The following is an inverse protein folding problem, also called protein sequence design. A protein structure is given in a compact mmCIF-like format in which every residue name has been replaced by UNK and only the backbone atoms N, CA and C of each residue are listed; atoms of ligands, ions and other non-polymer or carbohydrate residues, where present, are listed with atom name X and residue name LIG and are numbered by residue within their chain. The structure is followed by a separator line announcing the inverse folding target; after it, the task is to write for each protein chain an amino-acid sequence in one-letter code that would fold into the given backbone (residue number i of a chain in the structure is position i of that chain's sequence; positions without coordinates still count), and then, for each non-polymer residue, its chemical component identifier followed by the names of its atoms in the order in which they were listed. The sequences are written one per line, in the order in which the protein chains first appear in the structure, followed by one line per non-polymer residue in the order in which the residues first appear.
data_IF_166793546719
#
_entry.id   IF_166793546719
#
_cell.length_a   1.000
_cell.length_b   1.000
_cell.length_c   1.000
_cell.angle_alpha   90.00
_cell.angle_beta   90.00
_cell.angle_gamma   90.00
#
_symmetry.space_group_name_H-M   'P 1'
#
loop_
_entity.id
_entity.type
_entity.pdbx_description
1 polymer ?
#
# COMPACT_ATOMS: atom_id res chain seq x y z
N UNK A 1 3.97 -17.96 4.17
CA UNK A 1 4.74 -17.18 3.56
C UNK A 1 3.73 -15.75 3.32
N UNK A 2 3.21 -15.39 2.46
CA UNK A 2 2.50 -14.34 2.32
C UNK A 2 1.65 -13.55 3.50
N UNK A 3 0.76 -14.76 3.85
CA UNK A 3 -0.28 -14.22 5.07
C UNK A 3 0.52 -13.94 6.18
N UNK A 4 1.36 -15.07 6.61
CA UNK A 4 2.09 -15.07 7.57
C UNK A 4 2.99 -13.53 8.07
N UNK A 5 4.02 -12.89 6.37
CA UNK A 5 4.34 -11.90 6.02
C UNK A 5 3.25 -10.73 6.26
N UNK A 6 1.83 -10.81 5.70
CA UNK A 6 1.16 -9.64 6.28
C UNK A 6 0.61 -9.39 7.79
N UNK A 7 0.73 -10.94 8.34
CA UNK A 7 0.21 -10.75 9.89
C UNK A 7 1.44 -9.72 10.58
N UNK A 8 2.53 -10.59 10.34
CA UNK A 8 3.66 -9.77 10.83
C UNK A 8 3.86 -7.97 10.84
N UNK A 9 4.08 -7.83 9.40
CA UNK A 9 4.05 -6.52 9.31
C UNK A 9 2.67 -6.03 10.07
N UNK A 10 1.25 -6.22 9.94
CA UNK A 10 0.14 -5.82 10.46
C UNK A 10 0.20 -5.15 12.19
N UNK A 11 1.14 -6.38 12.92
CA UNK A 11 1.70 -6.59 13.97
C UNK A 11 2.66 -5.41 14.77
N UNK A 12 3.60 -5.39 13.81
CA UNK A 12 4.86 -3.99 13.65
C UNK A 12 4.47 -3.09 13.69
N UNK A 13 3.31 -2.98 12.99
CA UNK A 13 2.53 -1.52 12.45
C UNK A 13 1.87 -0.67 13.70
N UNK A 14 1.20 -1.71 14.51
CA UNK A 14 0.30 -1.65 15.73
C UNK A 14 1.47 -1.59 16.35
N UNK A 15 2.18 -2.00 17.25
CA UNK A 15 3.29 -1.74 17.96
C UNK A 15 4.19 -0.45 17.85
N UNK A 16 4.78 -0.37 16.79
CA UNK A 16 5.36 1.25 16.54
C UNK A 16 4.08 2.44 16.54
N UNK A 17 2.95 2.53 15.97
CA UNK A 17 1.92 3.65 16.25
C UNK A 17 1.61 3.74 17.91
N UNK A 18 1.71 2.16 18.36
CA UNK A 18 2.09 2.68 20.12
C UNK A 18 2.72 3.05 20.52
N UNK A 19 3.73 2.68 20.68
CA UNK A 19 5.19 3.32 20.68
C UNK A 19 5.10 4.84 20.42
N UNK A 20 4.94 5.34 19.70
CA UNK A 20 4.84 6.75 19.33
C UNK A 20 3.78 7.27 19.62
N UNK A 21 2.32 7.04 19.93
CA UNK A 21 1.36 7.70 20.72
C UNK A 21 1.80 8.17 22.22
N UNK A 22 2.38 6.78 23.01
CA UNK A 22 2.89 7.04 24.46
C UNK A 22 4.37 8.13 24.33
N UNK A 23 5.13 7.96 23.08
CA UNK A 23 5.88 9.39 23.04
C UNK A 23 5.17 10.26 22.72
N UNK A 24 4.19 10.68 22.10
CA UNK A 24 3.69 11.85 22.14
C UNK A 24 3.10 12.60 23.36
N UNK A 25 2.42 11.78 23.98
CA UNK A 25 1.90 11.71 25.68
C UNK A 25 2.78 12.18 26.39
N UNK A 26 4.07 11.62 26.32
CA UNK A 26 5.09 12.40 27.64
C UNK A 26 5.55 13.46 26.77
N UNK A 27 5.50 14.10 25.45
CA UNK A 27 6.43 15.09 24.71
C UNK A 27 5.32 16.49 24.94
N UNK A 28 3.64 16.05 25.13
CA UNK A 28 2.67 16.82 25.05
C UNK A 28 2.17 16.53 26.27
N UNK A 29 2.44 16.16 27.44
CA UNK A 29 1.10 16.21 28.57
C UNK A 29 0.34 17.09 28.52
N UNK A 30 0.12 18.13 28.96
CA UNK A 30 -1.19 18.90 28.18
C UNK A 30 -1.96 18.67 27.01
N UNK A 31 -1.33 18.04 25.82
CA UNK A 31 -2.63 17.82 25.18
C UNK A 31 -2.67 16.15 25.15
N UNK A 32 -1.88 15.31 26.45
CA UNK A 32 -2.65 13.68 26.33
C UNK A 32 -3.72 13.41 25.99
N UNK A 33 -4.65 13.92 26.90
CA UNK A 33 -6.07 13.63 26.78
C UNK A 33 -6.22 14.00 25.40
N UNK A 34 -6.26 14.77 24.60
CA UNK A 34 -6.29 14.73 23.23
C UNK A 34 -6.02 14.16 22.03
N UNK A 35 -5.20 13.06 22.06
CA UNK A 35 -4.65 12.16 21.40
C UNK A 35 -5.65 10.82 21.60
N UNK A 36 -6.87 11.30 21.49
CA UNK A 36 -7.92 9.86 21.35
C UNK A 36 -7.41 8.71 20.28
N UNK A 37 -7.64 7.67 20.93
CA UNK A 37 -7.23 6.64 19.79
C UNK A 37 -8.10 6.58 18.16
N UNK A 38 -8.70 7.38 17.51
CA UNK A 38 -9.01 7.45 16.38
C UNK A 38 -8.46 8.63 15.89
N UNK A 39 -8.18 9.51 16.69
CA UNK A 39 -7.89 10.95 16.08
C UNK A 39 -6.24 10.13 16.03
N UNK A 40 -5.58 9.48 16.52
CA UNK A 40 -4.12 9.04 16.70
C UNK A 40 -3.48 8.24 15.36
N UNK A 41 -4.85 7.39 15.63
CA UNK A 41 -4.91 6.19 14.26
C UNK A 41 -4.84 6.75 12.59
N UNK A 42 -5.88 7.88 12.41
CA UNK A 42 -6.16 8.76 11.25
C UNK A 42 -4.37 9.66 10.59
N UNK A 43 -4.48 10.16 11.83
CA UNK A 43 -3.21 11.25 11.85
C UNK A 43 -1.85 10.27 11.41
N UNK A 44 -1.45 8.65 12.10
CA UNK A 44 -0.21 7.71 11.80
C UNK A 44 -0.69 7.19 10.71
N UNK A 45 -1.69 6.97 9.83
CA UNK A 45 -2.55 6.17 8.51
C UNK A 45 -1.44 7.60 7.94
N UNK A 46 -1.94 8.92 8.06
CA UNK A 46 -1.55 9.37 6.64
C UNK A 46 -0.15 9.59 6.83
N UNK A 47 0.25 9.78 7.66
CA UNK A 47 1.93 10.11 7.70
C UNK A 47 3.13 8.90 7.82
N UNK A 48 1.98 7.48 7.71
CA UNK A 48 2.65 6.21 7.57
C UNK A 48 3.90 5.70 6.65
N UNK A 49 3.25 6.35 5.31
CA UNK A 49 4.80 6.16 4.10
C UNK A 49 5.46 6.90 4.25
N UNK A 50 5.43 8.24 4.59
CA UNK A 50 6.53 9.20 5.20
C UNK A 50 7.21 8.56 6.42
N UNK A 51 6.78 8.04 7.58
CA UNK A 51 7.59 7.24 8.28
C UNK A 51 8.21 6.40 7.66
N UNK A 52 7.56 5.20 6.63
CA UNK A 52 8.49 4.27 5.84
C UNK A 52 9.67 4.66 5.05
N UNK A 53 9.21 5.62 4.02
CA UNK A 53 10.66 6.28 3.58
C UNK A 53 11.81 6.72 4.55
N UNK A 54 11.32 7.77 5.35
CA UNK A 54 12.02 7.94 6.00
C UNK A 54 13.24 6.45 6.63
N UNK A 55 12.39 5.55 7.44
CA UNK A 55 13.18 4.15 8.04
C UNK A 55 13.96 3.76 6.97
N UNK A 56 13.52 3.79 5.74
CA UNK A 56 14.30 2.49 4.66
C UNK A 56 15.48 3.78 3.76
N UNK A 57 15.32 4.57 4.11
CA UNK A 57 16.29 6.06 4.06
C UNK A 57 17.76 5.55 5.07
N UNK A 58 16.96 5.50 6.24
CA UNK A 58 17.81 5.83 7.55
C UNK A 58 18.77 4.23 7.55
N UNK A 59 18.01 3.42 6.92
CA UNK A 59 18.86 2.01 6.92
C UNK A 59 19.67 1.81 5.78
N UNK A 60 20.06 3.11 4.49
CA UNK A 60 20.62 2.78 3.65
C UNK A 60 19.80 2.10 2.27
N UNK A 61 18.41 1.98 2.23
CA UNK A 61 17.58 1.52 1.30
C UNK A 61 17.10 2.42 0.51
N UNK A 62 18.02 3.31 -0.36
CA UNK A 62 17.23 4.13 -1.25
C UNK A 62 16.02 3.84 -2.10
N UNK A 63 14.63 4.34 -1.62
CA UNK A 63 13.57 4.16 -2.56
C UNK A 63 13.44 4.60 -3.93
N UNK A 64 14.45 4.47 -4.81
CA UNK A 64 15.00 4.51 -6.41
C UNK A 64 14.09 4.49 -6.82
N UNK A 65 13.28 4.91 -7.60
CA UNK A 65 11.99 5.06 -8.59
C UNK A 65 12.44 3.89 -9.82
N UNK A 66 13.68 3.28 -10.17
CA UNK A 66 14.14 2.65 -10.67
C UNK A 66 13.75 1.12 -10.48
N UNK A 67 13.60 0.61 -8.85
CA UNK A 67 13.20 0.17 -8.11
C UNK A 67 11.79 -0.42 -8.36
N UNK A 68 11.24 -0.01 -8.41
CA UNK A 68 10.07 0.45 -8.98
C UNK A 68 9.65 -0.20 -10.48
N UNK A 69 10.04 0.46 -11.43
CA UNK A 69 10.41 0.23 -13.00
C UNK A 69 10.43 -1.17 -12.70
N UNK A 70 11.58 -1.74 -11.98
CA UNK A 70 12.26 -2.69 -12.26
C UNK A 70 11.23 -4.12 -11.51
N UNK A 71 10.36 -4.05 -10.53
CA UNK A 71 9.12 -4.08 -10.02
C UNK A 71 8.27 -4.74 -10.96
N UNK A 72 8.06 -3.03 -11.60
CA UNK A 72 7.15 -3.47 -12.89
C UNK A 72 7.52 -4.21 -13.90
N UNK A 73 8.74 -4.20 -14.39
CA UNK A 73 8.94 -5.00 -15.71
C UNK A 73 9.27 -6.54 -15.17
N UNK A 74 9.24 -6.79 -13.82
CA UNK A 74 9.65 -8.09 -13.58
C UNK A 74 7.96 -8.97 -13.10
N UNK A 75 6.90 -8.25 -12.43
CA UNK A 75 5.91 -8.42 -12.15
C UNK A 75 4.21 -7.91 -12.92
N UNK A 76 4.53 -7.11 -13.53
CA UNK A 76 4.17 -6.61 -14.47
C UNK A 76 3.39 -7.37 -15.82
N UNK A 77 4.29 -8.09 -16.09
CA UNK A 77 4.10 -9.01 -17.76
C UNK A 77 3.71 -10.09 -17.25
N UNK A 78 2.14 -9.92 -17.75
CA UNK A 78 1.29 -11.06 -17.98
C UNK A 78 1.56 -12.53 -18.17
N UNK A 79 2.12 -13.55 -17.31
CA UNK A 79 2.61 -14.44 -18.03
C UNK A 79 1.54 -15.34 -18.83
N UNK A 80 0.46 -15.12 -18.92
CA UNK A 80 -0.62 -15.91 -19.56
C UNK A 80 -1.29 -14.93 -20.71
N UNK A 81 -0.37 -14.27 -21.36
CA UNK A 81 -0.71 -13.31 -23.14
C UNK A 81 -1.30 -14.08 -24.24
N UNK A 82 -0.61 -15.22 -23.99
CA UNK A 82 -1.24 -16.17 -25.37
C UNK A 82 -2.30 -16.88 -24.89
N UNK A 83 -2.91 -16.93 -23.73
CA UNK A 83 -3.82 -17.78 -23.10
C UNK A 83 -5.26 -17.43 -23.25
N UNK A 84 -6.33 -17.90 -24.00
CA UNK A 84 -7.43 -17.74 -24.05
C UNK A 84 -8.06 -17.15 -22.34
N UNK A 85 -8.24 -15.90 -22.47
CA UNK A 85 -9.03 -15.66 -21.31
C UNK A 85 -10.23 -16.12 -20.94
N UNK A 86 -11.09 -16.28 -19.85
CA UNK A 86 -12.53 -16.70 -19.19
C UNK A 86 -13.55 -15.88 -19.79
N UNK A 87 -12.77 -14.78 -20.04
CA UNK A 87 -14.06 -13.91 -20.41
C UNK A 87 -13.97 -13.54 -21.60
N UNK A 88 -12.90 -13.72 -22.50
CA UNK A 88 -13.02 -12.96 -23.61
C UNK A 88 -13.70 -13.76 -24.94
N UNK A 89 -14.99 -14.51 -24.92
CA UNK A 89 -16.31 -14.42 -25.40
C UNK A 89 -16.65 -13.03 -25.22
N UNK A 90 -16.86 -12.35 -23.64
CA UNK A 90 -17.87 -11.54 -23.47
C UNK A 90 -16.94 -10.34 -23.51
N UNK A 91 -16.04 -9.99 -23.50
CA UNK A 91 -15.52 -9.06 -24.10
C UNK A 91 -15.03 -8.62 -25.69
N UNK A 92 -15.41 -9.86 -26.49
CA UNK A 92 -15.46 -9.71 -27.71
C UNK A 92 -16.82 -9.72 -28.01
N UNK A 93 -17.97 -9.61 -27.50
CA UNK A 93 -19.57 -9.87 -27.79
C UNK A 93 -19.82 -8.06 -27.16
N UNK A 94 -19.18 -7.61 -26.63
CA UNK A 94 -18.92 -6.12 -25.80
C UNK A 94 -18.45 -5.43 -27.00
N UNK A 95 -17.61 -5.14 -27.64
CA UNK A 95 -16.54 -4.72 -28.49
C UNK A 95 -17.02 -5.12 -29.76
N UNK A 96 -17.77 -6.03 -30.13
CA UNK A 96 -18.58 -5.75 -31.25
C UNK A 96 -20.13 -4.95 -31.44
N UNK A 97 -20.12 -5.35 -30.42
CA UNK A 97 -21.66 -3.94 -30.12
C UNK A 97 -21.48 -2.59 -30.17
N UNK A 98 -20.26 -1.96 -29.81
CA UNK A 98 -19.76 -0.63 -29.69
C UNK A 98 -19.37 -0.49 -31.18
N UNK A 99 -18.95 -1.12 -32.15
CA UNK A 99 -18.36 -1.37 -33.86
C UNK A 99 -20.27 -1.01 -34.36
N UNK A 100 -20.88 -1.75 -34.18
CA UNK A 100 -21.88 -1.88 -34.82
C UNK A 100 -23.10 -0.42 -34.52
N UNK A 101 -22.68 0.29 -33.20
CA UNK A 101 -23.57 1.31 -33.21
C UNK A 101 -22.81 2.59 -33.60
N UNK A 102 -21.66 2.38 -34.37
CA UNK A 102 -21.25 3.25 -34.90
C UNK A 102 -21.26 4.29 -36.12
N UNK A 103 -22.16 3.05 -37.05
CA UNK A 103 -23.17 3.37 -38.27
C UNK A 103 -24.34 4.17 -37.98
#
# INVERSE_FOLDING_TARGET
AVVESLVLVAMLTLVVSHRLLNHMRLLAPEKSARFTPLRWAESFYSIAPVIMTRVLKFIGIDEDPLLLIIYFMAEGVDPNVNRERLLSPWVKAVNSQVLDGIE
#
